data_IF_363663263190
#
_entry.id   IF_363663263190
#
_cell.length_a   1.000
_cell.length_b   1.000
_cell.length_c   1.000
_cell.angle_alpha   90.00
_cell.angle_beta   90.00
_cell.angle_gamma   90.00
#
_symmetry.space_group_name_H-M   'P 1'
#
loop_
_entity.id
_entity.type
_entity.pdbx_description
1 polymer ?
#
# COMPACT_ATOMS: atom_id res chain seq x y z
N UNK A 1 4.35 -6.96 -18.70
CA UNK A 1 4.92 -8.28 -19.14
C UNK A 1 4.96 -9.13 -20.46
N UNK A 2 5.68 -9.75 -20.95
CA UNK A 2 6.17 -10.00 -22.16
C UNK A 2 4.98 -11.20 -22.89
N UNK A 3 4.52 -12.01 -22.16
CA UNK A 3 3.31 -13.02 -22.63
C UNK A 3 2.15 -13.88 -21.29
N UNK A 4 1.08 -13.50 -21.87
CA UNK A 4 -0.12 -14.29 -21.22
C UNK A 4 0.14 -15.01 -20.08
N UNK A 5 1.04 -16.02 -20.65
CA UNK A 5 1.94 -17.37 -19.79
C UNK A 5 2.76 -16.84 -18.54
N UNK A 6 3.29 -16.24 -19.01
CA UNK A 6 4.09 -15.29 -17.82
C UNK A 6 3.29 -14.81 -16.70
N UNK A 7 2.32 -14.10 -17.27
CA UNK A 7 0.90 -13.69 -15.89
C UNK A 7 0.61 -14.96 -15.17
N UNK A 8 -0.27 -15.91 -15.84
CA UNK A 8 -0.71 -16.94 -15.42
C UNK A 8 -0.34 -18.12 -14.33
N UNK A 9 1.56 -17.90 -15.13
CA UNK A 9 2.61 -18.22 -14.20
C UNK A 9 2.73 -17.29 -12.71
N UNK A 10 3.09 -16.75 -13.37
CA UNK A 10 3.41 -15.53 -11.55
C UNK A 10 2.51 -15.13 -10.51
N UNK A 11 0.72 -14.99 -11.38
CA UNK A 11 -0.12 -15.20 -10.38
C UNK A 11 -0.30 -16.43 -9.84
N UNK A 12 -0.49 -17.41 -10.56
CA UNK A 12 -0.15 -18.74 -9.82
C UNK A 12 0.74 -19.03 -8.29
N UNK A 13 1.78 -18.73 -8.85
CA UNK A 13 3.35 -19.23 -7.89
C UNK A 13 2.90 -18.06 -6.82
N UNK A 14 2.81 -17.02 -7.27
CA UNK A 14 2.42 -15.59 -5.57
C UNK A 14 1.43 -16.35 -5.19
N UNK A 15 0.02 -16.67 -5.53
CA UNK A 15 -0.96 -17.13 -4.80
C UNK A 15 -0.90 -18.18 -4.00
N UNK A 16 0.40 -19.45 -4.32
CA UNK A 16 0.91 -20.50 -3.74
C UNK A 16 1.24 -19.80 -2.20
N UNK A 17 2.78 -19.23 -2.89
CA UNK A 17 3.39 -18.53 -1.98
C UNK A 17 2.16 -17.48 -0.55
N UNK A 18 1.43 -16.57 -0.99
CA UNK A 18 0.59 -16.35 -0.38
C UNK A 18 -0.12 -16.94 0.91
N UNK A 19 -0.56 -18.63 0.51
CA UNK A 19 -1.13 -19.12 1.38
C UNK A 19 -0.40 -20.20 2.62
N UNK A 20 0.96 -19.99 1.76
CA UNK A 20 1.76 -20.25 2.67
C UNK A 20 1.94 -19.30 3.94
N UNK A 21 2.14 -18.27 3.09
CA UNK A 21 2.31 -16.91 3.85
C UNK A 21 1.54 -16.61 5.32
N UNK A 22 0.30 -16.92 4.76
CA UNK A 22 -0.68 -17.00 5.97
C UNK A 22 -0.66 -17.50 6.85
N UNK A 23 0.18 -18.99 6.82
CA UNK A 23 0.15 -20.06 8.26
C UNK A 23 1.24 -19.53 9.13
N UNK A 24 2.09 -18.72 9.00
CA UNK A 24 3.12 -17.82 9.82
C UNK A 24 2.56 -16.82 9.53
N UNK A 25 1.77 -15.85 9.31
CA UNK A 25 1.04 -14.81 9.93
C UNK A 25 -0.41 -14.79 10.57
N UNK A 26 -0.09 -15.25 12.10
CA UNK A 26 -0.61 -15.93 12.42
C UNK A 26 -2.12 -14.51 13.01
N UNK A 27 -0.97 -13.44 13.13
CA UNK A 27 -1.87 -11.37 13.79
C UNK A 27 -2.80 -11.33 12.98
N UNK A 28 -2.48 -11.35 11.41
CA UNK A 28 -3.38 -10.68 10.27
C UNK A 28 -4.30 -11.73 10.02
N UNK A 29 -4.21 -12.94 10.44
CA UNK A 29 -5.27 -14.00 10.38
C UNK A 29 -5.88 -14.16 11.60
N UNK A 30 -6.04 -14.06 12.92
CA UNK A 30 -6.41 -13.30 13.61
C UNK A 30 -7.73 -12.18 13.65
N UNK A 31 -7.14 -11.15 12.86
CA UNK A 31 -8.03 -9.90 12.38
C UNK A 31 -8.78 -10.25 11.92
N UNK A 32 -8.65 -11.02 11.04
CA UNK A 32 -9.32 -11.26 9.78
C UNK A 32 -10.77 -12.50 10.31
N UNK A 33 -10.32 -12.88 11.03
CA UNK A 33 -11.30 -13.85 11.83
C UNK A 33 -11.84 -12.97 12.79
N UNK A 34 -11.45 -11.80 13.97
CA UNK A 34 -12.34 -11.53 14.80
C UNK A 34 -13.05 -10.35 14.10
N UNK A 35 -12.50 -9.44 13.02
CA UNK A 35 -13.42 -8.47 12.07
C UNK A 35 -13.87 -8.03 11.21
N UNK A 36 -13.46 -9.10 10.47
CA UNK A 36 -13.66 -9.62 9.00
C UNK A 36 -15.41 -9.41 8.67
N UNK A 37 -16.23 -9.76 9.82
CA UNK A 37 -17.70 -9.48 9.50
C UNK A 37 -18.39 -8.75 10.17
N UNK A 38 -17.30 -7.73 10.91
CA UNK A 38 -17.66 -6.03 11.23
C UNK A 38 -17.47 -5.07 10.28
N UNK A 39 -16.25 -5.50 9.39
CA UNK A 39 -15.83 -4.75 8.20
C UNK A 39 -15.56 -3.47 8.58
N UNK A 40 -14.73 -3.04 9.83
CA UNK A 40 -14.47 -1.84 10.64
C UNK A 40 -13.85 -0.64 9.43
N UNK A 41 -13.58 -1.40 8.65
CA UNK A 41 -12.42 -0.54 7.26
C UNK A 41 -13.35 -0.27 6.09
N UNK A 42 -14.64 -0.64 6.07
CA UNK A 42 -15.87 0.01 5.05
C UNK A 42 -15.66 0.91 4.73
N UNK A 43 -15.87 1.68 3.77
CA UNK A 43 -15.30 3.37 3.12
C UNK A 43 -13.60 3.77 3.20
N UNK A 44 -13.04 2.83 4.01
CA UNK A 44 -11.67 3.34 3.56
C UNK A 44 -11.16 3.13 2.22
N UNK A 45 -10.82 4.37 1.74
CA UNK A 45 -9.72 4.34 0.61
C UNK A 45 -8.38 4.43 0.89
N UNK A 46 -7.84 3.07 0.91
CA UNK A 46 -6.45 3.35 1.49
C UNK A 46 -5.19 2.98 0.21
N UNK A 47 -4.55 4.32 0.17
CA UNK A 47 -3.36 4.71 -0.49
C UNK A 47 -2.04 3.76 0.26
N UNK A 48 -1.82 2.98 -0.67
CA UNK A 48 -0.50 1.90 0.17
C UNK A 48 1.08 2.26 -0.82
N UNK A 49 1.87 2.90 0.12
CA UNK A 49 3.36 2.75 -0.49
C UNK A 49 4.15 2.39 0.56
N UNK A 50 4.37 0.69 0.06
CA UNK A 50 5.24 -0.08 1.01
C UNK A 50 6.00 -1.33 0.39
N UNK A 51 6.95 -1.88 0.68
CA UNK A 51 7.67 -2.81 -0.51
C UNK A 51 6.60 -4.15 -0.27
N UNK A 52 6.36 -4.08 -2.15
CA UNK A 52 5.37 -5.16 -2.69
C UNK A 52 5.98 -6.94 -2.51
N UNK A 53 5.46 -7.38 -1.64
CA UNK A 53 6.12 -8.30 -0.73
C UNK A 53 5.12 -9.60 -0.90
N UNK A 54 5.00 -10.94 -0.80
CA UNK A 54 4.34 -11.90 -0.79
C UNK A 54 3.35 -11.65 1.12
N UNK A 55 4.42 -11.10 1.92
CA UNK A 55 3.61 -10.44 3.56
C UNK A 55 2.87 -9.54 3.20
N UNK A 56 3.44 -8.44 2.71
CA UNK A 56 2.36 -7.03 2.10
C UNK A 56 1.14 -7.72 1.44
N UNK A 57 1.12 -8.67 0.61
CA UNK A 57 0.00 -9.26 -0.08
C UNK A 57 -1.21 -9.93 1.11
N UNK A 58 -0.27 -10.46 1.86
CA UNK A 58 -1.03 -10.93 3.08
C UNK A 58 -1.83 -9.44 3.93
N UNK A 59 -0.87 -8.55 4.14
CA UNK A 59 -1.60 -7.41 4.90
C UNK A 59 -3.07 -6.73 3.85
N UNK A 60 -2.59 -6.39 2.26
CA UNK A 60 -3.44 -5.69 1.32
C UNK A 60 -5.29 -6.56 1.75
N UNK A 61 -4.97 -8.01 1.42
CA UNK A 61 -6.08 -8.83 1.95
C UNK A 61 -6.53 -9.02 2.76
N UNK A 62 -5.94 -8.99 3.84
CA UNK A 62 -6.39 -8.10 5.28
C UNK A 62 -7.30 -7.20 5.27
N UNK A 63 -6.64 -6.07 4.74
CA UNK A 63 -7.21 -4.54 4.62
C UNK A 63 -8.77 -4.59 3.85
N UNK A 64 -8.58 -5.49 2.83
CA UNK A 64 -9.72 -5.74 2.01
C UNK A 64 -11.06 -6.75 2.57
N UNK A 65 -10.53 -7.43 3.11
CA UNK A 65 -11.38 -8.47 4.66
C UNK A 65 -11.80 -7.84 5.50
N UNK A 66 -11.29 -6.66 5.71
CA UNK A 66 -11.59 -5.71 6.49
C UNK A 66 -12.44 -4.87 6.03
N UNK A 67 -12.78 -5.02 5.24
CA UNK A 67 -14.00 -3.67 4.59
C UNK A 67 -13.16 -2.62 3.83
N UNK A 68 -11.76 -3.00 3.30
CA UNK A 68 -10.64 -1.53 2.57
C UNK A 68 -11.29 -1.57 1.35
N UNK A 69 -11.26 -0.31 0.19
CA UNK A 69 -10.32 -0.56 -0.96
C UNK A 69 -9.21 0.11 -0.90
N UNK A 70 -8.46 -0.66 -1.95
CA UNK A 70 -7.27 -0.16 -1.72
C UNK A 70 -6.23 -0.15 -2.94
N UNK A 71 -5.30 0.69 -3.51
CA UNK A 71 -4.30 0.95 -4.21
C UNK A 71 -2.67 1.19 -3.79
N UNK A 72 -1.91 0.14 -4.44
CA UNK A 72 -0.48 0.45 -4.31
C UNK A 72 0.69 0.24 -4.71
N UNK A 73 1.67 0.53 -4.39
CA UNK A 73 2.74 0.66 -5.08
C UNK A 73 4.20 0.50 -3.90
N UNK A 74 5.06 0.07 -4.64
CA UNK A 74 6.27 -0.01 -3.77
C UNK A 74 6.98 0.95 -2.66
N UNK A 75 7.19 1.50 -1.69
CA UNK A 75 8.25 1.76 -1.51
C UNK A 75 9.59 2.20 -1.94
N UNK A 76 10.56 0.76 -2.29
CA UNK A 76 11.70 0.59 -3.12
C UNK A 76 11.81 -0.47 -4.41
N UNK A 77 12.38 0.46 -4.86
CA UNK A 77 12.78 0.02 -6.74
C UNK A 77 13.01 -1.90 -6.69
N UNK A 78 13.60 -1.85 -5.73
CA UNK A 78 14.52 -3.62 -5.48
C UNK A 78 14.03 -4.21 -4.59
N UNK A 79 12.53 -3.87 -4.12
CA UNK A 79 11.95 -4.14 -2.65
C UNK A 79 11.02 -5.39 -3.31
N UNK A 80 10.15 -4.87 -4.97
CA UNK A 80 9.33 -5.95 -5.14
C UNK A 80 9.39 -7.54 -5.50
N UNK A 81 8.20 -8.44 -4.99
CA UNK A 81 8.50 -10.00 -5.84
C UNK A 81 7.47 -9.72 -6.31
N UNK A 82 7.90 -9.91 -7.36
CA UNK A 82 7.09 -9.93 -9.16
C UNK A 82 5.36 -10.68 -8.75
N UNK A 83 6.35 -12.13 -8.92
CA UNK A 83 4.52 -12.83 -8.42
C UNK A 83 4.00 -12.76 -7.26
N UNK A 84 4.44 -12.00 -5.96
CA UNK A 84 3.52 -11.09 -5.22
C UNK A 84 2.52 -10.04 -6.00
N UNK A 85 3.21 -9.19 -6.49
CA UNK A 85 2.13 -8.26 -7.42
C UNK A 85 1.67 -8.85 -8.23
N UNK A 86 2.12 -9.69 -9.05
CA UNK A 86 1.27 -10.12 -10.04
C UNK A 86 0.16 -10.97 -9.90
N UNK A 87 0.07 -11.43 -8.68
CA UNK A 87 -0.98 -12.42 -7.96
C UNK A 87 -1.89 -11.42 -7.14
N UNK A 88 -1.81 -10.13 -6.81
CA UNK A 88 -2.70 -9.05 -6.32
C UNK A 88 -3.00 -8.15 -7.74
N UNK A 89 -2.59 -8.02 -8.50
CA UNK A 89 -3.05 -7.95 -9.97
C UNK A 89 -4.14 -8.70 -10.81
N UNK A 90 -3.62 -9.84 -10.36
CA UNK A 90 -4.54 -11.17 -10.63
C UNK A 90 -5.95 -11.09 -10.35
N UNK A 91 -5.83 -10.75 -8.50
CA UNK A 91 -7.16 -10.51 -7.56
C UNK A 91 -8.10 -8.96 -7.99
N UNK A 92 -7.58 -8.41 -8.77
CA UNK A 92 -8.26 -7.27 -9.44
C UNK A 92 -7.93 -6.33 -8.42
N UNK A 93 -6.84 -6.15 -7.87
CA UNK A 93 -5.87 -4.98 -6.82
C UNK A 93 -5.15 -3.95 -7.71
N UNK A 94 -5.57 -2.75 -7.52
CA UNK A 94 -4.62 -1.80 -8.27
C UNK A 94 -3.27 -1.78 -7.74
N UNK A 95 -2.61 -2.38 -8.41
CA UNK A 95 -0.93 -2.57 -7.76
C UNK A 95 -0.07 -1.52 -9.19
N UNK A 96 0.71 -0.98 -8.64
CA UNK A 96 1.40 -0.36 -9.91
C UNK A 96 3.33 -0.61 -9.44
N UNK A 97 4.22 -1.65 -9.11
CA UNK A 97 4.92 -2.04 -8.57
C UNK A 97 5.61 -3.78 -9.53
N UNK A 98 7.00 -2.94 -9.65
CA UNK A 98 8.01 -4.29 -10.39
C UNK A 98 9.23 -4.18 -9.70
N UNK A 99 9.91 -5.42 -10.06
CA UNK A 99 11.37 -5.27 -9.13
C UNK A 99 12.61 -4.43 -10.57
N UNK A 100 13.02 -3.85 -10.24
CA UNK A 100 14.35 -2.90 -10.57
C UNK A 100 13.62 -1.64 -11.75
N UNK A 101 12.61 -1.17 -10.77
CA UNK A 101 12.10 -0.09 -11.39
C UNK A 101 13.68 0.96 -11.16
N UNK A 102 13.66 2.07 -12.48
CA UNK A 102 13.78 3.34 -12.20
C UNK A 102 13.36 4.08 -11.11
N UNK A 103 13.43 4.94 -10.96
CA UNK A 103 13.23 6.32 -9.89
C UNK A 103 12.35 7.12 -10.58
N UNK A 104 12.21 7.51 -11.74
CA UNK A 104 10.85 7.72 -11.95
C UNK A 104 9.97 6.91 -12.26
N UNK A 105 10.43 5.52 -12.68
CA UNK A 105 9.45 4.50 -12.80
C UNK A 105 8.56 4.60 -11.45
N UNK A 106 9.09 4.73 -9.95
CA UNK A 106 8.94 4.54 -8.46
C UNK A 106 7.78 5.91 -8.69
N UNK A 107 8.32 7.09 -9.00
CA UNK A 107 7.73 7.96 -8.66
C UNK A 107 6.29 7.69 -9.23
N UNK A 108 6.07 7.66 -10.81
CA UNK A 108 4.97 7.15 -11.16
C UNK A 108 4.38 6.36 -10.79
N UNK A 109 4.85 5.30 -10.12
CA UNK A 109 3.81 4.09 -9.39
C UNK A 109 3.14 4.76 -8.22
N UNK A 110 3.55 5.62 -7.52
CA UNK A 110 3.07 5.97 -6.26
C UNK A 110 2.19 7.29 -6.66
N UNK A 111 2.04 7.43 -8.05
CA UNK A 111 1.10 8.49 -8.55
C UNK A 111 0.41 8.30 -9.08
N UNK A 112 -0.02 6.74 -9.79
CA UNK A 112 -0.72 5.99 -10.04
C UNK A 112 -1.91 5.16 -8.72
N UNK A 113 -1.49 5.44 -8.10
CA UNK A 113 -1.57 4.70 -6.58
C UNK A 113 -2.72 6.16 -6.07
N UNK A 114 -2.27 7.50 -6.13
CA UNK A 114 -2.77 8.83 -5.77
C UNK A 114 -3.96 9.41 -6.80
N UNK A 115 -3.95 9.02 -8.45
CA UNK A 115 -4.57 10.07 -9.25
C UNK A 115 -5.56 8.85 -9.69
N UNK A 116 -5.23 7.54 -9.39
CA UNK A 116 -6.50 6.42 -9.43
C UNK A 116 -7.29 6.10 -9.63
N UNK A 117 -8.12 7.21 -7.74
CA UNK A 117 -8.74 7.18 -7.32
C UNK A 117 -9.93 8.26 -8.12
N UNK A 118 -9.74 8.72 -8.80
CA UNK A 118 -10.29 10.01 -9.96
C UNK A 118 -10.52 10.80 -8.46
N UNK A 119 -11.96 11.56 -9.42
CA UNK A 119 -12.32 13.03 -8.50
C UNK A 119 -12.51 12.33 -6.92
N UNK A 120 -13.05 11.44 -6.95
CA UNK A 120 -13.78 10.86 -5.26
C UNK A 120 -12.23 11.05 -4.37
N UNK A 121 -10.90 10.90 -4.67
CA UNK A 121 -10.01 10.38 -4.09
C UNK A 121 -9.98 9.59 -3.03
N UNK A 122 -9.06 10.00 -1.85
CA UNK A 122 -8.64 8.59 -1.08
C UNK A 122 -8.54 9.27 0.37
N UNK A 123 -8.66 8.58 1.44
CA UNK A 123 -9.04 9.04 2.82
C UNK A 123 -8.16 8.35 3.65
N UNK A 124 -7.19 7.61 3.08
CA UNK A 124 -6.25 6.83 4.41
C UNK A 124 -4.87 6.82 4.00
N UNK A 125 -3.75 7.16 4.10
CA UNK A 125 -2.34 6.99 4.04
C UNK A 125 -1.94 5.72 4.86
N UNK A 126 -0.93 4.53 4.05
CA UNK A 126 -0.54 3.91 4.22
C UNK A 126 0.86 3.69 4.04
N UNK A 127 2.23 3.92 4.38
CA UNK A 127 3.19 4.56 4.32
C UNK A 127 4.41 4.22 5.04
N UNK A 128 5.77 3.89 4.59
CA UNK A 128 6.63 3.06 4.67
C UNK A 128 8.06 4.36 3.78
N UNK A 129 8.67 5.15 4.47
CA UNK A 129 9.92 5.63 4.55
C UNK A 129 9.26 7.00 3.98
N UNK A 130 7.99 7.62 3.81
CA UNK A 130 7.33 8.47 4.28
C UNK A 130 7.13 9.44 2.62
N UNK A 131 7.63 8.65 1.24
CA UNK A 131 7.69 8.77 -0.10
C UNK A 131 5.72 9.19 -0.44
N UNK A 132 5.17 8.07 -0.01
CA UNK A 132 3.67 9.07 -0.41
C UNK A 132 3.16 9.92 0.40
N UNK A 133 3.52 10.22 1.23
CA UNK A 133 2.92 11.08 2.46
C UNK A 133 3.43 12.42 1.84
N UNK A 134 4.98 12.60 1.77
CA UNK A 134 5.85 13.90 0.96
C UNK A 134 4.51 13.69 -0.27
N UNK A 135 5.17 13.17 -1.63
CA UNK A 135 4.02 13.21 -2.47
C UNK A 135 2.67 14.35 -2.63
N UNK A 136 1.78 13.65 -1.61
CA UNK A 136 0.79 13.86 -1.69
C UNK A 136 0.65 15.55 -0.83
N UNK A 137 1.79 15.93 -0.09
CA UNK A 137 1.74 17.23 0.78
C UNK A 137 2.21 18.11 0.11
N UNK A 138 3.21 17.76 -0.87
CA UNK A 138 3.99 18.73 -2.03
C UNK A 138 3.19 18.74 -3.50
N UNK A 139 3.26 17.69 -3.95
CA UNK A 139 2.50 17.43 -5.57
C UNK A 139 0.74 17.68 -5.70
N UNK A 140 -0.08 17.05 -4.38
CA UNK A 140 -1.33 17.17 -4.10
C UNK A 140 -1.92 17.33 -3.57
N UNK A 141 -2.08 18.67 -2.77
CA UNK A 141 -1.93 19.44 -1.55
C UNK A 141 -3.75 19.68 -1.48
N UNK A 142 -4.50 19.66 -1.92
CA UNK A 142 -6.05 19.65 -2.44
C UNK A 142 -6.49 18.51 -1.97
N UNK A 143 -6.03 17.57 -2.07
CA UNK A 143 -6.59 16.02 -1.63
C UNK A 143 -6.40 16.03 0.13
N UNK A 144 -5.43 16.75 0.65
CA UNK A 144 -4.84 16.08 1.90
C UNK A 144 -6.15 17.17 2.92
N UNK A 145 -7.18 17.64 2.48
CA UNK A 145 -8.48 17.71 3.20
C UNK A 145 -9.09 16.58 3.05
N UNK A 146 -9.37 15.38 2.56
CA UNK A 146 -9.93 14.62 2.38
C UNK A 146 -9.63 13.37 3.38
N UNK A 147 -7.73 13.22 3.32
CA UNK A 147 -7.49 12.19 4.14
C UNK A 147 -7.51 12.09 5.87
N UNK A 148 -7.72 11.45 6.42
CA UNK A 148 -8.63 11.30 7.85
C UNK A 148 -7.35 10.99 8.47
N UNK A 149 -5.92 10.06 8.10
CA UNK A 149 -5.03 9.63 8.56
C UNK A 149 -3.95 9.19 7.71
N UNK A 150 -2.38 8.70 8.31
CA UNK A 150 -1.31 8.38 7.91
C UNK A 150 -0.87 7.11 8.51
N UNK A 151 -0.72 6.49 8.94
CA UNK A 151 -0.24 5.26 9.28
C UNK A 151 1.96 5.02 8.87
N UNK A 152 2.68 5.52 9.91
CA UNK A 152 3.82 5.37 8.77
C UNK A 152 4.46 4.14 9.94
N UNK A 153 5.28 3.01 9.05
CA UNK A 153 6.56 2.05 9.62
C UNK A 153 7.20 1.93 9.87
N UNK A 154 8.70 3.47 9.34
CA UNK A 154 9.68 3.51 9.20
C UNK A 154 10.31 4.35 10.36
N UNK A 155 11.67 4.46 11.23
CA UNK A 155 11.78 4.82 11.91
C UNK A 155 12.12 6.64 11.06
N UNK A 156 12.89 6.22 9.48
CA UNK A 156 12.56 7.39 8.99
C UNK A 156 11.82 8.33 8.83
N UNK A 157 11.15 7.65 7.78
CA UNK A 157 9.21 8.03 7.97
C UNK A 157 8.96 8.74 8.95
N UNK A 158 9.16 8.23 10.29
CA UNK A 158 8.60 9.23 11.46
C UNK A 158 9.63 10.36 11.92
N UNK A 159 10.81 9.99 11.47
CA UNK A 159 11.61 10.91 11.67
C UNK A 159 11.20 12.47 10.66
N UNK A 160 11.13 11.93 9.20
CA UNK A 160 10.24 12.91 8.46
C UNK A 160 9.14 13.39 8.83
N UNK A 161 7.80 12.89 9.60
CA UNK A 161 6.45 13.41 10.25
C UNK A 161 7.01 14.03 11.63
N UNK A 162 8.29 14.27 12.42
CA UNK A 162 8.76 15.23 13.24
C UNK A 162 8.64 16.60 12.74
N UNK A 163 9.96 15.70 11.41
CA UNK A 163 9.97 17.43 10.84
C UNK A 163 8.93 18.43 10.30
N UNK A 164 8.35 17.31 9.60
CA UNK A 164 6.74 18.09 8.85
C UNK A 164 6.29 18.62 9.81
N UNK A 165 5.79 18.21 11.62
CA UNK A 165 5.65 19.10 12.55
C UNK A 165 6.07 20.02 12.68
N UNK A 166 7.34 19.97 13.35
CA UNK A 166 8.25 21.37 13.79
C UNK A 166 7.99 22.30 12.86
N UNK A 167 8.27 22.11 11.39
CA UNK A 167 7.91 22.82 10.32
C UNK A 167 6.74 23.49 9.95
N UNK A 168 5.27 23.24 10.79
CA UNK A 168 4.04 23.11 10.66
C UNK A 168 3.41 22.93 9.11
N UNK A 169 4.48 21.86 8.36
CA UNK A 169 3.66 21.33 7.30
C UNK A 169 3.02 19.93 7.29
N UNK A 170 3.18 19.57 8.25
CA UNK A 170 2.29 18.42 8.43
C UNK A 170 0.61 18.60 8.59
N UNK A 171 0.13 18.30 7.99
CA UNK A 171 -1.69 18.65 7.51
C UNK A 171 -2.77 17.02 8.15
N UNK A 172 -1.88 16.07 8.48
CA UNK A 172 -2.60 15.04 8.88
C UNK A 172 -2.43 14.28 9.84
N UNK A 173 -3.33 13.56 10.70
CA UNK A 173 -2.93 13.62 11.89
C UNK A 173 -2.36 11.98 11.86
N UNK A 174 -1.13 10.98 12.03
CA UNK A 174 -0.14 10.31 11.55
C UNK A 174 -0.18 9.75 12.87
N UNK A 175 -0.08 8.51 13.00
CA UNK A 175 0.41 6.97 13.84
C UNK A 175 1.55 6.39 13.50
N UNK A 176 2.66 6.50 14.21
CA UNK A 176 3.83 5.84 14.63
C UNK A 176 3.45 4.57 14.50
N UNK A 177 4.20 3.41 13.58
CA UNK A 177 3.96 2.22 14.01
C UNK A 177 5.07 1.41 14.26
N UNK A 178 6.05 2.25 14.21
CA UNK A 178 7.81 1.76 14.48
C UNK A 178 7.89 1.16 16.03
#
# INVERSE_FOLDING_TARGET
MDSQERFDELARWGREEIKIAETEMPGLMALRKEYGKQKPLKGAKITGCLHMTIQTAVLMETLIDLGATIRWSSCNIFSTQDHAAVAMAAAGIPVFAWKGETVEEADWCIEQTIVGWGKEGFNMILDDGGDLTAMVHNKFPEMVKKIIGITEETTTGVHHLHMMIKEGKLKIPAINVN
#
